data_IF_025052489707
#
_entry.id   IF_025052489707
#
_cell.length_a   1.000
_cell.length_b   1.000
_cell.length_c   1.000
_cell.angle_alpha   90.00
_cell.angle_beta   90.00
_cell.angle_gamma   90.00
#
_symmetry.space_group_name_H-M   'P 1'
#
loop_
_entity.id
_entity.type
_entity.pdbx_description
1 polymer ?
#
# COMPACT_ATOMS: atom_id res chain seq x y z
N UNK A 1 -12.72 -8.35 -4.65
CA UNK A 1 -13.28 -7.27 -4.43
C UNK A 1 -12.23 -6.67 -4.18
N UNK A 2 -11.75 -5.18 -5.01
CA UNK A 2 -10.94 -4.00 -4.86
C UNK A 2 -11.66 -3.51 -3.68
N UNK A 3 -9.91 -2.73 -3.00
CA UNK A 3 -9.76 -1.91 -2.10
C UNK A 3 -8.52 -0.71 -2.87
N UNK A 4 -8.65 0.54 -2.12
CA UNK A 4 -7.81 1.30 -2.99
C UNK A 4 -6.74 1.68 -1.28
N UNK A 5 -6.03 1.87 -0.70
CA UNK A 5 -5.43 1.79 0.67
C UNK A 5 -4.27 3.25 0.02
N UNK A 6 -4.37 4.18 0.87
CA UNK A 6 -2.96 5.22 0.97
C UNK A 6 -2.24 5.23 2.42
N UNK A 7 -1.21 4.77 2.29
CA UNK A 7 -0.01 4.74 3.43
C UNK A 7 1.27 6.36 3.06
N UNK A 8 1.40 6.38 4.08
CA UNK A 8 2.40 7.42 4.69
C UNK A 8 3.55 7.21 5.21
N UNK A 9 4.90 7.32 4.90
CA UNK A 9 5.86 7.37 5.69
C UNK A 9 6.41 8.15 6.40
N UNK A 10 6.20 8.07 8.04
CA UNK A 10 7.13 8.77 8.90
C UNK A 10 8.03 9.01 9.08
N UNK A 11 8.23 10.39 8.10
CA UNK A 11 9.81 10.99 8.23
C UNK A 11 10.00 11.67 9.42
N UNK A 12 8.79 12.53 9.54
CA UNK A 12 9.20 13.37 10.67
C UNK A 12 9.17 12.86 12.14
N UNK A 13 9.09 11.08 12.45
CA UNK A 13 9.07 10.74 13.79
C UNK A 13 10.74 9.97 13.49
N UNK A 14 11.08 9.62 12.30
CA UNK A 14 12.21 8.79 12.15
C UNK A 14 13.54 8.97 11.26
N UNK A 15 13.40 10.57 10.38
CA UNK A 15 14.12 10.97 9.82
C UNK A 15 14.49 10.17 8.30
N UNK A 16 14.53 11.15 7.43
CA UNK A 16 14.86 10.49 5.93
C UNK A 16 15.81 9.67 6.27
N UNK A 17 16.69 9.93 6.85
CA UNK A 17 18.02 8.68 6.65
C UNK A 17 17.60 7.13 7.42
N UNK A 18 16.29 6.95 8.01
CA UNK A 18 15.99 5.83 8.47
C UNK A 18 15.77 4.88 7.35
N UNK A 19 15.17 5.54 6.04
CA UNK A 19 14.64 5.07 4.70
C UNK A 19 15.71 4.71 4.07
N UNK A 20 16.52 3.83 4.44
CA UNK A 20 17.56 3.29 3.65
C UNK A 20 17.19 2.37 2.49
N UNK A 21 18.23 2.45 1.21
CA UNK A 21 18.04 1.71 -0.11
C UNK A 21 18.34 0.16 0.78
N UNK A 22 18.67 -0.56 1.74
CA UNK A 22 18.41 -1.71 1.71
C UNK A 22 16.90 -1.84 2.37
N UNK A 23 16.44 -0.88 3.44
CA UNK A 23 14.96 -1.22 3.51
C UNK A 23 14.06 -1.20 2.67
N UNK A 24 14.29 0.12 1.11
CA UNK A 24 14.11 -0.03 0.45
C UNK A 24 13.37 -0.98 -0.92
N UNK A 25 14.65 -1.87 -0.71
CA UNK A 25 15.11 -2.99 -1.41
C UNK A 25 13.96 -4.41 -0.83
N UNK A 26 14.11 -4.35 0.22
CA UNK A 26 12.86 -5.08 1.18
C UNK A 26 11.78 -5.28 0.62
N UNK A 27 11.51 -3.70 1.02
CA UNK A 27 9.63 -3.79 0.78
C UNK A 27 9.32 -4.13 -0.74
N UNK A 28 10.54 -3.29 -1.67
CA UNK A 28 10.00 -3.84 -3.39
C UNK A 28 9.94 -5.05 -3.35
N UNK A 29 10.60 -5.86 -2.48
CA UNK A 29 10.60 -7.21 -2.87
C UNK A 29 9.12 -8.02 -2.07
N UNK A 30 9.06 -6.98 -0.92
CA UNK A 30 7.57 -7.73 -0.69
C UNK A 30 6.63 -6.81 -1.31
N UNK A 31 6.27 -6.00 -2.05
CA UNK A 31 5.40 -5.58 -2.71
C UNK A 31 5.31 -6.96 -4.09
N UNK A 32 6.87 -7.32 -4.71
CA UNK A 32 6.89 -7.61 -5.63
C UNK A 32 6.00 -9.50 -5.50
N UNK A 33 6.16 -9.96 -4.04
CA UNK A 33 5.45 -11.05 -3.91
C UNK A 33 4.11 -10.84 -3.76
N UNK A 34 3.36 -9.69 -3.32
CA UNK A 34 2.18 -9.41 -2.59
C UNK A 34 1.21 -9.32 -4.49
N UNK A 35 2.33 -8.42 -5.54
CA UNK A 35 1.78 -8.84 -6.98
C UNK A 35 2.05 -9.97 -6.96
N UNK A 36 2.70 -11.09 -7.21
CA UNK A 36 2.55 -12.30 -7.99
C UNK A 36 1.51 -13.07 -7.22
N UNK A 37 1.01 -12.78 -5.90
CA UNK A 37 0.09 -13.82 -5.39
C UNK A 37 -0.91 -13.30 -5.99
N UNK A 38 -1.47 -12.31 -6.89
CA UNK A 38 -2.58 -11.85 -7.23
C UNK A 38 -3.21 -10.54 -6.47
N UNK A 39 -2.26 -10.19 -5.18
CA UNK A 39 -3.15 -9.54 -3.91
C UNK A 39 -2.98 -8.38 -4.11
N UNK A 40 -1.81 -7.41 -5.02
CA UNK A 40 -1.33 -6.25 -5.24
C UNK A 40 -1.35 -6.33 -6.50
N UNK A 41 -2.63 -4.87 -7.13
CA UNK A 41 -2.88 -5.04 -8.64
C UNK A 41 -2.00 -3.96 -9.03
N UNK A 42 -2.01 -2.79 -8.54
CA UNK A 42 -1.13 -1.83 -8.78
C UNK A 42 -1.11 -1.04 -7.43
N UNK A 43 0.53 -0.24 -7.96
CA UNK A 43 1.19 0.81 -6.94
C UNK A 43 1.65 1.95 -7.27
N UNK A 44 1.07 3.26 -6.74
CA UNK A 44 2.17 4.28 -7.27
C UNK A 44 2.73 4.62 -5.94
N UNK A 45 3.77 5.18 -6.48
CA UNK A 45 4.36 6.63 -5.05
C UNK A 45 3.31 8.04 -5.21
N UNK A 46 3.06 8.43 -4.15
CA UNK A 46 1.98 9.63 -4.12
C UNK A 46 3.14 10.57 -4.06
N UNK A 47 1.84 12.03 -4.90
CA UNK A 47 2.41 13.21 -5.52
C UNK A 47 2.66 13.67 -4.40
N UNK A 48 1.43 13.96 -3.10
CA UNK A 48 1.73 14.89 -2.65
C UNK A 48 2.29 14.86 -1.05
N UNK A 49 2.74 13.82 -1.20
CA UNK A 49 3.67 13.41 0.36
C UNK A 49 4.09 11.82 0.77
N UNK A 50 5.47 11.77 0.89
CA UNK A 50 5.94 10.69 1.01
C UNK A 50 5.07 9.62 1.55
N UNK A 51 4.93 8.21 0.25
CA UNK A 51 3.87 7.31 0.89
C UNK A 51 3.58 6.61 -0.23
N UNK A 52 2.69 5.55 -0.55
CA UNK A 52 2.10 4.63 -1.55
C UNK A 52 0.52 5.02 -1.29
N UNK A 53 0.04 4.58 -2.85
CA UNK A 53 -1.25 4.28 -3.07
C UNK A 53 -1.25 3.05 -3.73
N UNK A 54 -2.16 1.89 -3.22
CA UNK A 54 -2.00 1.03 -4.02
C UNK A 54 -3.59 0.01 -4.01
N UNK A 55 -3.85 -0.14 -5.32
CA UNK A 55 -5.01 -1.18 -5.40
C UNK A 55 -4.70 -2.80 -5.08
N UNK A 56 -5.68 -3.16 -4.28
CA UNK A 56 -5.86 -4.66 -3.76
C UNK A 56 -6.83 -5.11 -4.47
N UNK A 57 -6.67 -6.65 -4.62
CA UNK A 57 -7.37 -7.66 -4.55
C UNK A 57 -7.92 -8.21 -3.15
N UNK A 58 -8.64 -8.26 -2.83
CA UNK A 58 -9.08 -8.82 -1.51
C UNK A 58 -10.50 -9.20 -1.39
N UNK A 59 -10.33 -10.33 -0.37
CA UNK A 59 -11.60 -10.36 0.46
C UNK A 59 -12.56 -9.82 1.17
N UNK A 60 -11.46 -9.00 1.95
CA UNK A 60 -12.40 -7.69 3.08
C UNK A 60 -11.34 -6.87 3.02
N UNK A 61 -11.67 -5.86 4.13
CA UNK A 61 -10.84 -4.91 4.49
C UNK A 61 -9.55 -5.49 5.59
N UNK A 62 -10.22 -6.37 6.27
CA UNK A 62 -8.86 -6.98 7.23
C UNK A 62 -7.92 -8.04 6.42
N UNK A 63 -7.90 -8.14 5.05
CA UNK A 63 -7.36 -9.09 4.33
C UNK A 63 -6.08 -7.88 3.91
N UNK A 64 -6.61 -6.54 3.44
CA UNK A 64 -5.77 -5.14 3.01
C UNK A 64 -5.16 -4.94 3.91
N UNK A 65 -5.27 -5.03 5.21
CA UNK A 65 -4.68 -4.35 6.95
C UNK A 65 -3.54 -5.71 7.15
N UNK A 66 -3.82 -6.79 6.75
CA UNK A 66 -3.12 -7.43 7.12
C UNK A 66 -1.96 -8.04 6.25
N UNK A 67 -2.23 -7.24 4.64
CA UNK A 67 -1.19 -7.57 3.72
C UNK A 67 -0.14 -6.03 3.91
N UNK A 68 -0.61 -4.85 4.53
CA UNK A 68 0.04 -4.07 4.40
C UNK A 68 0.68 -3.90 5.34
N UNK A 69 -0.09 -4.69 7.05
CA UNK A 69 1.17 -4.69 8.07
C UNK A 69 1.98 -5.93 7.27
N UNK A 70 2.64 -6.32 6.69
CA UNK A 70 3.03 -7.23 6.61
C UNK A 70 4.32 -6.60 5.43
N UNK A 71 4.25 -5.37 5.41
CA UNK A 71 5.35 -4.43 4.74
C UNK A 71 6.41 -4.22 5.67
N UNK A 72 7.90 -4.82 5.66
CA UNK A 72 8.55 -4.08 6.45
C UNK A 72 8.83 -2.62 7.03
N UNK A 73 8.94 -1.87 6.20
CA UNK A 73 8.36 -0.88 6.92
C UNK A 73 7.27 -0.43 8.03
N UNK A 74 6.23 -0.94 7.27
CA UNK A 74 5.10 -0.76 8.99
C UNK A 74 5.47 -1.82 10.16
N UNK A 75 5.87 -2.81 9.94
CA UNK A 75 6.55 -3.57 10.98
C UNK A 75 7.96 -2.38 11.80
N UNK A 76 8.55 -1.62 11.13
CA UNK A 76 9.50 -1.12 11.90
C UNK A 76 8.63 0.04 12.27
N UNK A 77 7.46 0.29 12.60
CA UNK A 77 6.76 1.46 12.69
C UNK A 77 6.98 2.37 11.66
N UNK A 78 7.29 2.94 10.90
CA UNK A 78 7.44 3.96 9.59
C UNK A 78 6.66 4.08 8.84
N UNK A 79 5.44 3.52 8.86
CA UNK A 79 4.43 3.80 7.72
C UNK A 79 2.85 3.59 8.76
N UNK A 80 1.97 4.79 8.29
CA UNK A 80 0.94 5.16 8.87
C UNK A 80 -0.07 4.44 7.62
N UNK A 81 -0.75 3.77 7.89
CA UNK A 81 -2.04 3.06 7.10
C UNK A 81 -2.96 4.66 7.02
N UNK A 82 -3.29 5.43 6.36
CA UNK A 82 -3.98 6.63 6.50
C UNK A 82 -5.42 6.39 6.13
N UNK A 83 -5.83 5.48 4.69
CA UNK A 83 -7.09 4.67 4.73
C UNK A 83 -7.31 3.67 3.71
N UNK A 84 -8.12 2.74 3.87
CA UNK A 84 -8.59 1.62 2.98
C UNK A 84 -9.72 1.89 3.30
N UNK A 85 -9.96 2.36 1.62
CA UNK A 85 -11.33 1.93 0.89
C UNK A 85 -11.98 1.14 0.00
N UNK A 86 -13.04 0.50 -0.06
CA UNK A 86 -13.79 -0.39 -0.88
C UNK A 86 -14.15 0.54 -2.07
N UNK A 87 -13.51 -0.23 -3.29
CA UNK A 87 -14.64 -0.03 -4.88
C UNK A 87 -15.48 -1.01 -4.76
N UNK A 88 -16.80 -0.05 -5.79
CA UNK A 88 -17.66 -0.52 -6.10
C UNK A 88 -17.81 -0.04 -7.82
N UNK A 89 -18.46 -0.82 -8.75
CA UNK A 89 -18.11 -0.49 -9.69
C UNK A 89 -19.15 0.99 -10.26
N UNK A 90 -18.86 1.52 -10.85
CA UNK A 90 -19.90 2.89 -11.09
C UNK A 90 -20.56 2.81 -11.88
N UNK A 91 -21.89 3.19 -11.13
CA UNK A 91 -23.01 2.76 -12.31
C UNK A 91 -23.05 3.50 -13.48
N UNK A 92 -23.49 3.32 -14.86
CA UNK A 92 -23.38 3.66 -16.00
C UNK A 92 -22.13 4.54 -16.69
N UNK A 93 -20.78 3.96 -15.96
CA UNK A 93 -19.30 4.58 -16.33
C UNK A 93 -19.12 3.26 -17.60
N UNK A 94 -19.24 2.43 -17.61
CA UNK A 94 -19.14 1.47 -19.10
C UNK A 94 -20.06 2.38 -20.34
N UNK A 95 -19.62 2.40 -21.82
CA UNK A 95 -20.02 2.56 -22.57
C UNK A 95 -21.02 1.21 -23.08
N UNK A 96 -22.35 1.45 -23.46
CA UNK A 96 -23.45 0.44 -24.01
C UNK A 96 -23.21 0.44 -25.70
#
# INVERSE_FOLDING_TARGET
>A
MQFLSLSRRLIERHGVEAFTPELGARESRRVQEMYAEGKLRQVWRRGDTPGAAILWEAADEDEVRALLESLPMFQLGMLEIVSVVPLHPYPGFAPK
#
